data_IF_849396545771
#
_entry.id   IF_849396545771
#
_cell.length_a   1.000
_cell.length_b   1.000
_cell.length_c   1.000
_cell.angle_alpha   90.00
_cell.angle_beta   90.00
_cell.angle_gamma   90.00
#
_symmetry.space_group_name_H-M   'P 1'
#
loop_
_entity.id
_entity.type
_entity.pdbx_description
1 polymer ?
#
# COMPACT_ATOMS: atom_id res chain seq x y z
N UNK A 1 -19.52 -13.83 10.12
CA UNK A 1 -17.92 -13.63 10.05
C UNK A 1 -17.60 -12.88 8.78
N UNK A 2 -17.43 -11.26 8.73
CA UNK A 2 -17.40 -11.31 7.51
C UNK A 2 -15.74 -11.54 7.12
N UNK A 3 -15.53 -12.11 5.83
CA UNK A 3 -14.27 -12.07 5.37
C UNK A 3 -14.04 -10.63 5.34
N UNK A 4 -12.85 -9.73 5.51
CA UNK A 4 -11.75 -9.17 5.46
C UNK A 4 -11.56 -9.54 3.53
N UNK A 5 -12.10 -9.37 2.54
CA UNK A 5 -11.96 -9.43 1.39
C UNK A 5 -11.80 -7.54 1.18
N UNK A 6 -10.89 -7.35 0.77
CA UNK A 6 -10.15 -5.81 0.46
C UNK A 6 -8.52 -5.46 0.93
N UNK A 7 -7.51 -5.99 0.73
CA UNK A 7 -6.27 -5.49 0.59
C UNK A 7 -5.31 -5.58 -0.42
N UNK A 8 -4.87 -4.76 -1.32
CA UNK A 8 -4.52 -4.00 -0.82
C UNK A 8 -5.07 -2.58 -1.65
N UNK A 9 -4.85 -1.55 -1.23
CA UNK A 9 -6.16 0.08 -2.02
C UNK A 9 -4.65 0.66 -2.45
N UNK A 10 -5.22 1.21 -3.67
CA UNK A 10 -4.37 2.03 -4.51
C UNK A 10 -4.92 3.49 -4.06
N UNK A 11 -4.11 4.43 -3.15
CA UNK A 11 -4.61 5.85 -2.92
C UNK A 11 -3.90 7.21 -3.24
N UNK A 12 -4.75 8.16 -3.35
CA UNK A 12 -4.11 9.15 -4.27
C UNK A 12 -2.78 9.79 -3.13
N UNK A 13 -1.72 9.94 -3.68
CA UNK A 13 -0.87 10.08 -2.46
C UNK A 13 -0.78 11.44 -2.03
N UNK A 14 -1.76 12.45 -2.69
CA UNK A 14 -1.05 13.63 -1.93
C UNK A 14 -2.12 13.43 -0.51
N UNK A 15 -3.63 12.86 -1.16
CA UNK A 15 -4.55 13.05 0.38
C UNK A 15 -5.04 11.81 0.86
N UNK A 16 -4.48 10.48 0.60
CA UNK A 16 -4.41 9.54 0.70
C UNK A 16 -6.24 8.67 0.63
N UNK A 17 -6.70 9.81 -0.18
CA UNK A 17 -8.20 9.38 -0.88
C UNK A 17 -8.09 8.13 -1.49
N UNK A 18 -8.63 6.90 -1.14
CA UNK A 18 -9.17 5.32 -1.89
C UNK A 18 -9.43 5.74 -3.43
N UNK A 19 -8.27 5.03 -4.64
CA UNK A 19 -8.77 5.63 -5.76
C UNK A 19 -9.30 4.32 -6.88
N UNK A 20 -8.14 2.71 -6.30
CA UNK A 20 -8.46 1.69 -6.88
C UNK A 20 -8.02 0.25 -6.05
N UNK A 21 -8.98 -0.45 -5.82
CA UNK A 21 -8.96 -1.96 -5.53
C UNK A 21 -7.67 -2.49 -6.09
N UNK A 22 -6.53 -3.42 -5.71
CA UNK A 22 -5.99 -4.62 -6.26
C UNK A 22 -6.54 -5.07 -7.65
N UNK A 23 -7.79 -5.96 -6.66
CA UNK A 23 -8.98 -6.69 -7.75
C UNK A 23 -9.13 -6.15 -9.34
N UNK A 24 -8.74 -4.63 -9.13
CA UNK A 24 -8.99 -3.95 -10.46
C UNK A 24 -7.67 -3.75 -11.13
N UNK A 25 -6.57 -3.74 -10.62
CA UNK A 25 -5.43 -4.04 -11.19
C UNK A 25 -5.35 -4.92 -12.57
N UNK A 26 -5.43 -4.58 -13.83
CA UNK A 26 -5.34 -4.91 -15.11
C UNK A 26 -3.84 -5.42 -15.51
N UNK A 27 -3.26 -4.30 -15.60
CA UNK A 27 -1.64 -4.78 -16.13
C UNK A 27 -0.99 -3.27 -15.07
N UNK A 28 0.55 -3.84 -15.08
CA UNK A 28 1.53 -2.92 -14.53
C UNK A 28 2.70 -2.65 -15.80
N UNK A 29 2.39 -2.80 -17.19
CA UNK A 29 3.08 -2.65 -18.35
C UNK A 29 2.74 -1.19 -19.30
N UNK A 30 2.10 -0.20 -18.54
CA UNK A 30 1.82 0.85 -18.83
C UNK A 30 2.45 2.03 -18.88
N UNK A 31 2.95 3.34 -19.59
CA UNK A 31 3.47 4.35 -19.40
C UNK A 31 2.82 5.54 -19.59
N UNK A 32 2.83 6.45 -18.93
CA UNK A 32 2.67 8.14 -18.91
C UNK A 32 3.27 9.11 -18.73
N UNK A 33 3.14 10.32 -18.82
CA UNK A 33 3.98 11.48 -18.65
C UNK A 33 4.87 11.53 -17.43
N UNK A 34 4.56 11.04 -16.75
CA UNK A 34 5.46 10.66 -15.10
C UNK A 34 6.21 9.53 -15.33
N UNK A 35 6.12 8.77 -16.32
CA UNK A 35 6.69 7.53 -15.89
C UNK A 35 5.85 6.45 -15.97
N UNK A 36 6.57 5.24 -15.34
CA UNK A 36 5.29 4.09 -15.10
C UNK A 36 3.78 4.65 -14.63
N UNK A 37 2.86 3.44 -15.63
CA UNK A 37 1.51 3.81 -15.22
C UNK A 37 1.29 2.15 -14.94
N UNK A 38 -0.18 2.35 -14.26
CA UNK A 38 -1.24 0.76 -13.92
C UNK A 38 -2.59 0.86 -14.80
N UNK A 39 -2.88 -0.33 -15.85
CA UNK A 39 -3.89 0.05 -15.98
C UNK A 39 -5.08 -0.76 -15.59
N UNK A 40 -6.40 -0.18 -14.95
CA UNK A 40 -6.91 -0.84 -14.18
C UNK A 40 -8.77 -1.19 -14.89
N UNK A 41 -9.60 -1.95 -14.50
CA UNK A 41 -10.86 -1.83 -14.55
C UNK A 41 -11.67 -0.99 -14.30
N UNK A 42 -11.29 -0.63 -12.65
CA UNK A 42 -12.39 0.28 -11.94
C UNK A 42 -11.65 1.48 -10.97
N UNK A 43 -11.98 2.46 -11.04
CA UNK A 43 -11.53 3.70 -10.48
C UNK A 43 -12.51 4.52 -9.74
N UNK A 44 -12.33 4.66 -8.37
CA UNK A 44 -13.27 4.98 -7.34
C UNK A 44 -12.90 6.80 -7.11
N UNK A 45 -13.81 7.25 -6.49
CA UNK A 45 -13.52 8.93 -5.93
C UNK A 45 -12.51 9.46 -6.65
N UNK A 46 -12.84 9.66 -8.42
CA UNK A 46 -12.35 10.69 -9.01
C UNK A 46 -13.39 11.57 -9.44
N UNK A 47 -12.86 12.77 -10.54
CA UNK A 47 -14.01 13.52 -10.92
C UNK A 47 -13.19 13.17 -12.55
N UNK A 48 -14.06 12.89 -13.59
CA UNK A 48 -13.57 12.84 -15.12
C UNK A 48 -13.27 14.10 -15.66
N UNK A 49 -12.52 14.76 -16.29
CA UNK A 49 -12.37 16.03 -16.78
C UNK A 49 -12.82 15.79 -18.43
N UNK A 50 -12.78 17.28 -18.79
CA UNK A 50 -13.45 17.48 -20.58
C UNK A 50 -12.23 16.23 -21.32
N UNK A 51 -13.34 15.51 -22.84
CA UNK A 51 -12.78 14.53 -23.41
C UNK A 51 -11.99 15.50 -24.22
N UNK A 52 -10.90 14.56 -24.94
CA UNK A 52 -10.09 15.47 -25.41
C UNK A 52 -9.06 14.18 -26.76
N UNK A 53 -8.89 14.24 -28.05
CA UNK A 53 -8.58 13.64 -28.54
C UNK A 53 -6.69 13.86 -28.78
N UNK A 54 -5.56 12.29 -28.38
CA UNK A 54 -4.77 12.86 -28.42
C UNK A 54 -4.07 11.13 -29.08
N UNK A 55 -2.99 11.32 -29.64
CA UNK A 55 -1.97 10.43 -30.17
C UNK A 55 -1.12 9.79 -28.81
N UNK A 56 -0.95 8.74 -28.78
CA UNK A 56 -0.53 7.89 -27.45
C UNK A 56 0.20 6.75 -28.31
N UNK A 57 0.95 6.16 -27.77
CA UNK A 57 2.50 5.20 -28.12
C UNK A 57 1.37 4.44 -28.86
N UNK A 58 -0.23 3.54 -28.56
CA UNK A 58 -1.00 2.72 -29.38
C UNK A 58 -1.82 3.13 -30.55
N UNK A 59 -1.58 4.41 -30.76
CA UNK A 59 -2.70 5.16 -32.15
C UNK A 59 -3.57 6.41 -31.48
N UNK A 60 -4.30 6.67 -31.45
CA UNK A 60 -4.93 7.46 -31.79
C UNK A 60 -6.20 7.08 -30.61
N UNK A 61 -6.75 7.65 -29.50
CA UNK A 61 -7.78 7.75 -28.50
C UNK A 61 -8.33 9.39 -28.23
N UNK A 62 -9.85 9.02 -28.25
CA UNK A 62 -10.53 9.84 -27.38
C UNK A 62 -9.99 9.38 -25.36
N UNK A 63 -9.70 10.63 -24.48
CA UNK A 63 -9.47 10.32 -24.05
C UNK A 63 -9.90 11.39 -22.64
N UNK A 64 -9.94 11.23 -21.52
CA UNK A 64 -10.00 12.10 -20.32
C UNK A 64 -9.65 12.48 -19.24
N UNK A 65 -9.07 12.87 -18.21
CA UNK A 65 -7.98 13.22 -17.49
C UNK A 65 -9.09 13.06 -16.36
N UNK A 66 -8.25 12.06 -15.02
CA UNK A 66 -8.80 11.83 -13.92
C UNK A 66 -8.35 12.57 -12.71
N UNK A 67 -8.92 13.30 -11.85
CA UNK A 67 -8.52 13.78 -10.95
C UNK A 67 -8.90 13.37 -9.63
N UNK A 68 -8.36 13.53 -8.37
CA UNK A 68 -8.58 12.86 -7.38
C UNK A 68 -9.61 14.08 -6.95
N UNK A 69 -11.15 13.44 -6.26
CA UNK A 69 -11.92 14.02 -5.40
C UNK A 69 -11.63 14.81 -4.58
N UNK A 70 -10.53 14.45 -3.41
CA UNK A 70 -10.47 14.73 -2.34
C UNK A 70 -9.14 16.20 -2.68
N UNK A 71 -8.57 16.17 -3.27
CA UNK A 71 -7.38 17.01 -3.54
C UNK A 71 -7.29 17.74 -4.97
N UNK A 72 -8.03 16.99 -5.69
CA UNK A 72 -8.14 17.85 -7.38
C UNK A 72 -6.68 17.42 -8.06
N UNK A 73 -5.86 16.79 -7.16
CA UNK A 73 -4.66 16.79 -7.80
C UNK A 73 -4.81 15.36 -9.69
N UNK A 74 -4.31 15.96 -10.52
CA UNK A 74 -4.57 14.82 -11.68
C UNK A 74 -3.49 13.27 -11.55
N UNK A 75 -4.54 12.28 -11.63
CA UNK A 75 -4.05 10.88 -11.08
C UNK A 75 -4.22 10.17 -12.56
N UNK A 76 -4.29 10.43 -13.85
CA UNK A 76 -4.41 9.86 -14.69
C UNK A 76 -5.26 10.25 -15.96
N UNK A 77 -5.80 9.19 -16.44
CA UNK A 77 -6.54 9.38 -17.79
C UNK A 77 -7.53 8.24 -18.22
N UNK A 78 -8.40 8.19 -18.33
CA UNK A 78 -9.54 7.02 -18.84
C UNK A 78 -9.92 7.03 -20.29
N UNK A 79 -9.81 5.70 -20.73
CA UNK A 79 -10.05 5.81 -22.52
C UNK A 79 -11.67 5.82 -23.02
N UNK A 80 -12.05 7.03 -23.45
CA UNK A 80 -13.46 7.02 -24.06
C UNK A 80 -13.66 6.25 -24.91
N UNK A 81 -12.46 6.20 -26.12
CA UNK A 81 -13.06 5.88 -27.54
C UNK A 81 -11.92 5.37 -28.00
N UNK A 82 -11.43 4.13 -28.76
CA UNK A 82 -10.35 4.00 -29.45
C UNK A 82 -10.76 3.81 -31.10
N UNK A 83 -10.46 4.55 -31.87
CA UNK A 83 -10.73 4.51 -33.25
C UNK A 83 -9.64 3.09 -34.08
N UNK A 84 -8.74 2.48 -33.19
CA UNK A 84 -8.66 1.29 -33.95
C UNK A 84 -9.38 0.11 -33.04
N UNK A 85 -10.11 -0.87 -33.89
CA UNK A 85 -10.89 -2.04 -33.00
C UNK A 85 -10.05 -2.98 -32.56
N UNK A 86 -8.87 -2.74 -32.46
CA UNK A 86 -7.71 -3.63 -31.79
C UNK A 86 -7.48 -3.69 -30.62
N UNK A 87 -7.89 -1.82 -30.70
CA UNK A 87 -7.50 -0.94 -29.08
C UNK A 87 -9.07 -0.92 -28.09
N UNK A 88 -9.96 -1.16 -28.58
CA UNK A 88 -11.70 -1.12 -27.99
C UNK A 88 -10.83 -1.54 -26.78
N UNK A 89 -10.52 -2.71 -26.44
CA UNK A 89 -10.31 -3.69 -25.34
C UNK A 89 -10.22 -2.42 -24.19
N UNK A 90 -9.31 -1.34 -24.57
CA UNK A 90 -8.76 -0.32 -23.30
C UNK A 90 -10.43 0.68 -23.00
N UNK A 91 -11.18 0.65 -23.62
CA UNK A 91 -12.44 1.54 -23.34
C UNK A 91 -12.51 1.17 -22.40
N UNK A 92 -13.30 2.42 -21.18
CA UNK A 92 -13.71 2.13 -19.75
C UNK A 92 -12.82 2.11 -18.88
N UNK A 93 -11.45 1.49 -19.67
CA UNK A 93 -10.25 1.15 -18.38
C UNK A 93 -9.54 2.76 -18.17
N UNK A 94 -9.20 2.61 -17.32
CA UNK A 94 -8.27 4.00 -16.58
C UNK A 94 -6.90 3.68 -16.89
N UNK A 95 -6.00 4.71 -16.90
CA UNK A 95 -4.80 4.86 -16.26
C UNK A 95 -4.38 5.15 -15.16
N UNK A 96 -3.63 4.90 -14.31
CA UNK A 96 -3.15 5.39 -13.06
C UNK A 96 -1.87 5.54 -12.73
N UNK A 97 -1.19 7.02 -12.69
CA UNK A 97 -0.03 7.09 -12.85
C UNK A 97 1.32 6.88 -10.93
N UNK A 98 2.34 5.78 -11.04
CA UNK A 98 2.75 5.31 -9.98
C UNK A 98 3.18 6.36 -9.13
N UNK A 99 3.60 7.51 -9.43
CA UNK A 99 3.92 8.92 -9.22
C UNK A 99 2.86 9.30 -8.24
N UNK A 100 1.58 9.33 -8.73
CA UNK A 100 0.29 10.07 -8.44
C UNK A 100 -0.40 9.18 -7.11
N UNK A 101 -0.24 7.85 -7.08
CA UNK A 101 -0.84 7.02 -6.59
C UNK A 101 0.21 6.48 -5.45
N UNK A 102 -0.16 5.66 -3.86
CA UNK A 102 0.16 5.52 -2.93
C UNK A 102 -0.62 3.97 -2.59
N UNK A 103 0.32 2.58 -2.88
CA UNK A 103 0.01 1.31 -1.88
C UNK A 103 -0.01 1.53 -1.19
N UNK A 104 -1.31 1.28 -0.27
CA UNK A 104 -1.09 1.09 1.23
C UNK A 104 -1.29 -0.60 1.89
N UNK A 105 -0.41 -1.16 2.35
CA UNK A 105 -0.85 -2.20 3.05
C UNK A 105 -0.94 -2.39 4.29
N UNK A 106 -1.94 -2.37 4.88
CA UNK A 106 -2.30 -2.49 6.58
C UNK A 106 -1.93 -3.62 6.99
N UNK A 107 -0.95 -3.60 8.18
CA UNK A 107 -0.03 -4.71 8.28
C UNK A 107 -0.36 -4.85 9.89
N UNK A 108 -1.37 -3.59 10.25
CA UNK A 108 -1.96 -4.13 12.16
C UNK A 108 -3.42 -3.52 12.10
N UNK A 109 -4.10 -3.79 12.97
CA UNK A 109 -5.11 -2.81 13.70
C UNK A 109 -4.99 -1.83 14.59
N UNK A 110 -5.59 -0.66 14.80
CA UNK A 110 -5.15 0.15 15.66
C UNK A 110 -5.37 -0.37 17.20
N UNK A 111 -6.53 -1.46 17.32
CA UNK A 111 -7.02 -2.02 18.95
C UNK A 111 -6.03 -3.22 18.99
N UNK A 112 -5.00 -3.61 18.05
CA UNK A 112 -3.74 -4.53 18.61
C UNK A 112 -2.68 -3.84 18.79
N UNK A 113 -2.55 -2.66 19.40
CA UNK A 113 -1.66 -1.64 20.00
C UNK A 113 -1.57 -2.43 21.65
N UNK A 114 -0.74 -2.62 21.94
CA UNK A 114 -0.51 -2.88 23.16
C UNK A 114 0.43 -1.84 24.18
N UNK A 115 1.55 -1.29 23.41
CA UNK A 115 2.12 -0.34 24.01
C UNK A 115 2.75 0.24 22.85
N UNK A 116 2.72 1.77 23.07
CA UNK A 116 3.40 2.70 22.51
C UNK A 116 4.77 3.33 22.80
N UNK A 117 5.07 2.66 23.87
CA UNK A 117 6.43 3.13 24.90
C UNK A 117 7.60 2.23 24.02
N UNK A 118 7.55 1.55 23.43
CA UNK A 118 8.64 0.78 22.89
C UNK A 118 9.87 1.65 22.31
N UNK A 119 11.31 0.92 21.57
CA UNK A 119 12.18 1.64 20.55
C UNK A 119 12.17 0.61 19.92
N UNK A 120 12.51 1.16 18.58
CA UNK A 120 13.05 0.07 17.46
C UNK A 120 14.33 0.60 17.19
N UNK A 121 14.59 0.22 16.04
CA UNK A 121 16.20 0.18 15.74
C UNK A 121 16.98 2.15 15.07
N UNK A 122 15.37 2.51 15.30
CA UNK A 122 15.45 4.38 14.21
C UNK A 122 14.97 4.86 14.84
N UNK A 123 14.62 4.61 16.09
CA UNK A 123 13.82 5.56 17.35
C UNK A 123 12.16 4.94 17.75
N UNK A 124 11.59 5.58 17.26
CA UNK A 124 9.96 5.02 18.42
C UNK A 124 9.38 3.54 17.18
N UNK A 125 8.99 3.04 18.31
CA UNK A 125 7.87 1.77 18.18
C UNK A 125 7.18 1.56 18.86
N UNK A 126 6.13 0.66 18.14
CA UNK A 126 5.04 0.07 18.92
C UNK A 126 4.67 -1.18 18.71
N UNK A 127 4.35 -1.86 20.25
CA UNK A 127 4.23 -3.56 20.35
C UNK A 127 3.20 -3.78 20.10
N UNK A 128 2.32 -4.77 19.17
CA UNK A 128 1.15 -5.19 18.67
C UNK A 128 0.85 -6.32 19.39
N UNK A 129 0.07 -6.58 19.17
CA UNK A 129 -0.78 -8.26 19.87
C UNK A 129 -0.86 -9.14 18.35
N UNK A 130 -1.39 -8.80 17.25
CA UNK A 130 -1.63 -9.06 15.80
C UNK A 130 -0.42 -8.28 14.55
N UNK A 131 -0.45 -8.79 13.58
CA UNK A 131 -0.08 -8.19 12.70
C UNK A 131 -0.71 -9.30 11.62
N UNK A 132 -0.71 -8.80 10.18
CA UNK A 132 -1.15 -9.06 9.01
C UNK A 132 -0.64 -8.77 7.48
N UNK A 133 -0.60 -9.31 6.71
CA UNK A 133 0.71 -9.47 5.32
C UNK A 133 1.83 -8.87 5.53
N UNK A 134 2.03 -9.59 6.22
CA UNK A 134 3.81 -9.31 6.54
C UNK A 134 4.24 -11.14 6.44
N UNK A 135 5.42 -11.07 6.35
CA UNK A 135 6.47 -11.79 5.76
C UNK A 135 7.32 -12.30 7.16
N UNK A 136 7.42 -13.30 8.29
CA UNK A 136 8.81 -13.54 9.06
C UNK A 136 9.72 -14.09 8.53
N UNK A 137 11.20 -13.05 8.60
CA UNK A 137 12.11 -13.63 8.59
C UNK A 137 13.06 -14.99 9.66
N UNK A 138 14.16 -15.58 9.70
CA UNK A 138 14.59 -16.33 9.90
C UNK A 138 15.01 -16.01 11.25
N UNK A 139 15.04 -17.02 12.62
CA UNK A 139 15.21 -16.57 13.94
C UNK A 139 16.62 -15.85 14.14
N UNK A 140 17.10 -14.67 15.02
CA UNK A 140 17.97 -14.32 15.56
C UNK A 140 18.52 -13.86 17.07
N UNK A 141 19.08 -14.16 17.39
CA UNK A 141 19.11 -13.73 18.89
C UNK A 141 20.08 -12.09 18.60
N UNK A 142 19.25 -11.64 19.36
CA UNK A 142 19.73 -9.86 19.33
C UNK A 142 19.53 -9.29 20.70
N UNK A 143 21.00 -8.86 21.18
CA UNK A 143 20.50 -8.16 22.64
C UNK A 143 20.31 -6.44 22.22
N UNK A 144 18.95 -6.47 23.09
CA UNK A 144 17.87 -5.25 23.30
C UNK A 144 18.29 -4.85 24.51
N UNK A 145 17.69 -3.27 24.56
CA UNK A 145 17.59 -2.47 25.74
C UNK A 145 17.29 -3.44 27.13
N UNK A 146 16.19 -4.58 26.80
CA UNK A 146 15.38 -5.34 27.71
C UNK A 146 16.09 -6.58 28.11
N UNK A 147 17.77 -7.14 27.59
CA UNK A 147 18.30 -8.55 27.65
C UNK A 147 18.50 -8.82 26.40
N UNK A 148 18.80 -10.54 26.31
CA UNK A 148 18.95 -11.24 25.18
C UNK A 148 17.34 -11.78 24.79
N UNK A 149 17.12 -11.61 23.47
CA UNK A 149 15.50 -12.07 22.78
C UNK A 149 16.32 -13.17 21.75
N UNK A 150 15.37 -14.12 21.43
CA UNK A 150 15.38 -14.35 20.07
C UNK A 150 14.38 -13.78 19.41
N UNK A 151 14.77 -12.55 18.39
CA UNK A 151 13.61 -12.19 17.25
C UNK A 151 13.78 -12.63 16.18
N UNK A 152 12.42 -12.53 14.90
CA UNK A 152 12.64 -12.54 13.72
C UNK A 152 12.26 -11.34 12.80
N UNK A 153 12.63 -11.00 11.98
CA UNK A 153 12.55 -8.98 11.27
C UNK A 153 10.98 -9.87 10.59
N UNK A 154 10.54 -8.49 10.22
CA UNK A 154 9.12 -8.52 9.79
C UNK A 154 9.15 -7.62 9.01
N UNK A 155 8.84 -8.48 7.66
CA UNK A 155 8.92 -7.67 5.97
C UNK A 155 7.45 -6.75 5.43
N UNK A 156 6.75 -6.66 4.91
CA UNK A 156 6.06 -6.29 4.36
C UNK A 156 5.81 -7.17 3.31
N UNK A 157 4.56 -7.90 2.91
CA UNK A 157 4.20 -8.88 2.02
C UNK A 157 4.35 -8.42 0.69
N UNK A 158 4.03 -7.29 0.68
CA UNK A 158 3.60 -6.32 -0.51
C UNK A 158 5.15 -5.94 -1.31
N UNK A 159 5.83 -4.67 -0.43
CA UNK A 159 7.08 -4.67 -0.75
C UNK A 159 8.60 -5.26 -0.29
N UNK A 160 8.24 -5.66 0.40
CA UNK A 160 9.40 -6.88 1.56
C UNK A 160 10.24 -6.33 2.31
N UNK A 161 9.87 -4.69 2.27
CA UNK A 161 11.18 -3.72 2.95
C UNK A 161 10.15 -4.11 4.80
N UNK A 162 11.74 -3.92 5.65
CA UNK A 162 11.47 -4.12 7.24
C UNK A 162 10.81 -3.66 8.01
N UNK A 163 9.71 -3.81 8.48
CA UNK A 163 8.93 -3.15 9.14
C UNK A 163 9.04 -3.04 10.73
N UNK A 164 9.55 -4.09 11.34
CA UNK A 164 10.50 -4.22 12.37
C UNK A 164 10.44 -5.93 12.65
N UNK A 165 10.48 -6.51 13.91
CA UNK A 165 10.12 -7.68 14.30
C UNK A 165 9.24 -8.42 15.14
N UNK A 166 9.22 -9.23 15.13
CA UNK A 166 8.23 -10.41 16.36
C UNK A 166 9.53 -10.93 16.93
N UNK A 167 8.79 -11.03 18.39
CA UNK A 167 9.70 -11.49 19.88
C UNK A 167 9.29 -13.03 19.54
N UNK A 168 10.38 -13.83 19.05
CA UNK A 168 10.14 -15.48 19.40
C UNK A 168 10.49 -15.91 20.49
N UNK A 169 11.53 -15.44 21.17
CA UNK A 169 11.87 -15.87 22.99
C UNK A 169 12.25 -14.72 23.32
N UNK A 170 12.03 -15.12 24.94
CA UNK A 170 13.26 -13.73 25.78
C UNK A 170 13.33 -15.22 26.87
N UNK A 171 14.54 -14.42 27.72
CA UNK A 171 15.07 -15.51 28.32
C UNK A 171 15.32 -15.23 29.77
N UNK A 172 14.81 -14.01 29.79
CA UNK A 172 14.04 -13.39 31.57
C UNK A 172 12.35 -13.48 31.79
N UNK A 173 12.17 -14.01 32.56
CA UNK A 173 10.82 -14.50 33.04
C UNK A 173 9.83 -12.60 33.05
N UNK A 174 10.54 -11.92 33.42
CA UNK A 174 10.22 -10.57 33.16
C UNK A 174 9.61 -10.14 31.53
N UNK A 175 10.37 -10.21 30.89
CA UNK A 175 9.84 -10.12 29.51
C UNK A 175 9.28 -11.08 28.66
N UNK A 176 8.22 -12.36 29.37
CA UNK A 176 7.90 -13.21 28.51
C UNK A 176 6.54 -13.03 27.85
N UNK A 177 5.74 -11.86 27.87
CA UNK A 177 4.73 -10.82 27.72
C UNK A 177 5.08 -10.45 26.04
N UNK A 178 6.19 -10.27 25.78
CA UNK A 178 6.88 -9.96 24.80
C UNK A 178 6.84 -11.48 23.40
N UNK A 179 6.85 -12.27 24.13
CA UNK A 179 6.61 -13.43 23.19
C UNK A 179 5.64 -13.38 22.25
N UNK A 180 5.61 -14.12 21.50
CA UNK A 180 4.65 -14.15 20.03
C UNK A 180 4.29 -12.42 19.26
N UNK A 181 4.60 -11.27 19.90
CA UNK A 181 4.21 -9.90 19.97
C UNK A 181 4.92 -9.29 18.73
N UNK A 182 4.05 -8.32 18.04
CA UNK A 182 5.46 -7.45 17.12
C UNK A 182 5.85 -6.37 17.23
N UNK A 183 6.64 -5.74 16.92
CA UNK A 183 7.25 -4.65 16.87
C UNK A 183 6.92 -4.02 15.40
N UNK A 184 6.29 -3.37 15.21
CA UNK A 184 6.72 -1.77 14.30
C UNK A 184 7.27 -0.48 14.87
N UNK A 185 8.17 -0.35 13.73
CA UNK A 185 9.09 1.30 13.60
C UNK A 185 7.95 1.85 13.17
N UNK A 186 7.89 3.05 14.39
CA UNK A 186 6.68 4.53 13.34
C UNK A 186 7.27 4.88 12.31
N UNK A 187 8.82 4.93 11.94
CA UNK A 187 8.94 5.34 10.96
C UNK A 187 7.96 4.29 9.17
N UNK A 188 7.83 3.78 9.64
CA UNK A 188 7.26 2.16 8.51
C UNK A 188 6.08 1.92 8.24
N UNK A 189 5.41 2.79 9.30
CA UNK A 189 4.02 2.68 9.54
C UNK A 189 2.98 4.10 9.68
N UNK A 190 2.25 3.95 8.46
CA UNK A 190 1.26 4.85 8.72
C UNK A 190 -0.46 4.82 9.48
N UNK A 191 -0.80 6.06 10.11
CA UNK A 191 -2.25 5.58 11.27
C UNK A 191 -2.98 6.02 9.83
N UNK A 192 -4.20 5.03 9.42
CA UNK A 192 -5.07 5.83 8.70
C UNK A 192 -6.20 6.09 9.77
N UNK A 193 -6.68 7.82 9.13
CA UNK A 193 -7.64 8.13 10.13
C UNK A 193 -8.75 7.27 10.22
N UNK A 194 -8.84 7.65 11.71
CA UNK A 194 -10.57 7.54 12.05
C UNK A 194 -11.81 8.09 11.79
#
# INVERSE_FOLDING_TARGET
MAEFRGQPLYNCRNCRNPIALRDDLLSKKYKAKSGPAYLFSHVMNITVGPKEEKQLMSGVFTIADIYCRGCGEVLGWKYIIAHDHAQRFKEGKFILEIAKIAKLNHVSLHDDIISKAFQGRNGRAFLFSHAMNISVGPKEDRHLITGLHTVADIYCGDCREVLGWKYVRAYEASQKYKEGKFIFEKAKIVKENW
#
